data_IF_988344131008
#
_entry.id   IF_988344131008
#
_cell.length_a   1.000
_cell.length_b   1.000
_cell.length_c   1.000
_cell.angle_alpha   90.00
_cell.angle_beta   90.00
_cell.angle_gamma   90.00
#
_symmetry.space_group_name_H-M   'P 1'
#
loop_
_entity.id
_entity.type
_entity.pdbx_description
1 polymer ?
#
# COMPACT_ATOMS: atom_id res chain seq x y z
N UNK A 1 36.29 93.45 -26.15
CA UNK A 1 36.89 92.54 -27.25
C UNK A 1 38.35 92.01 -26.38
N UNK A 2 38.40 90.85 -26.24
CA UNK A 2 38.22 89.77 -26.81
C UNK A 2 37.61 88.52 -25.66
N UNK A 3 36.25 88.28 -25.86
CA UNK A 3 36.38 86.33 -26.28
C UNK A 3 36.78 85.65 -25.10
N UNK A 4 35.58 84.15 -25.15
CA UNK A 4 34.92 83.79 -25.91
C UNK A 4 35.33 82.55 -25.72
N UNK A 5 35.45 81.68 -24.70
CA UNK A 5 36.40 80.31 -24.61
C UNK A 5 34.61 79.48 -24.76
N UNK A 6 34.49 78.46 -25.47
CA UNK A 6 33.64 77.02 -25.35
C UNK A 6 33.36 76.43 -24.39
N UNK A 7 32.51 76.33 -23.68
CA UNK A 7 31.97 74.76 -22.97
C UNK A 7 32.17 73.78 -23.46
N UNK A 8 33.26 72.97 -22.91
CA UNK A 8 33.39 71.63 -23.24
C UNK A 8 32.40 71.09 -22.16
N UNK A 9 31.38 70.74 -23.00
CA UNK A 9 30.05 69.66 -22.34
C UNK A 9 30.73 68.10 -22.01
N UNK A 10 30.88 67.58 -20.61
CA UNK A 10 31.26 67.03 -20.51
C UNK A 10 29.95 66.14 -20.05
N UNK A 11 29.50 65.18 -21.11
CA UNK A 11 28.34 64.49 -20.91
C UNK A 11 29.21 63.22 -19.36
N UNK A 12 27.71 63.12 -18.50
CA UNK A 12 28.55 62.29 -17.66
C UNK A 12 28.69 61.59 -17.77
N UNK A 13 29.43 60.36 -16.69
CA UNK A 13 29.95 58.60 -17.12
C UNK A 13 28.97 58.02 -17.32
N UNK A 14 28.67 57.39 -18.41
CA UNK A 14 27.42 56.74 -18.20
C UNK A 14 28.02 55.13 -17.94
N UNK A 15 26.58 54.34 -17.46
CA UNK A 15 27.17 52.92 -17.21
C UNK A 15 27.31 52.10 -18.59
N UNK A 16 28.66 51.39 -18.82
CA UNK A 16 29.51 50.75 -19.68
C UNK A 16 28.65 49.35 -19.76
N UNK A 17 28.30 48.26 -20.66
CA UNK A 17 27.48 47.05 -20.92
C UNK A 17 28.20 47.06 -21.92
N UNK A 18 29.19 45.34 -22.23
CA UNK A 18 29.24 44.87 -23.17
C UNK A 18 28.30 43.98 -23.76
N UNK A 19 27.81 43.79 -25.63
CA UNK A 19 26.72 43.35 -25.84
C UNK A 19 26.97 43.12 -27.18
N UNK A 20 26.30 42.31 -27.32
CA UNK A 20 26.57 41.49 -29.44
C UNK A 20 25.27 42.78 -29.92
N UNK A 21 26.13 43.22 -30.93
CA UNK A 21 25.21 44.22 -31.90
C UNK A 21 24.75 43.95 -33.01
N UNK A 22 23.76 43.86 -33.74
CA UNK A 22 22.86 43.12 -34.85
C UNK A 22 22.65 44.83 -35.82
N UNK A 23 22.85 44.93 -37.01
CA UNK A 23 22.53 46.20 -37.80
C UNK A 23 22.99 46.07 -38.71
N UNK A 24 22.82 47.09 -39.91
CA UNK A 24 23.19 47.58 -40.92
C UNK A 24 24.61 47.58 -41.08
N UNK A 25 25.69 47.11 -41.63
CA UNK A 25 27.20 46.74 -42.15
C UNK A 25 27.73 46.77 -41.22
N UNK A 26 26.80 45.51 -39.90
CA UNK A 26 27.34 44.45 -38.88
C UNK A 26 27.65 43.23 -39.79
N UNK A 27 28.42 42.19 -39.79
CA UNK A 27 28.54 40.65 -39.96
C UNK A 27 27.44 39.84 -39.26
N UNK A 28 26.46 39.18 -39.36
CA UNK A 28 25.38 37.77 -39.62
C UNK A 28 25.93 37.53 -37.96
N UNK A 29 26.75 37.28 -37.77
CA UNK A 29 26.93 36.87 -36.42
C UNK A 29 27.02 37.61 -34.99
N UNK A 30 26.41 38.80 -35.45
CA UNK A 30 26.28 39.76 -34.86
C UNK A 30 28.37 40.82 -34.60
N UNK A 31 28.39 41.67 -34.28
CA UNK A 31 29.46 42.12 -33.49
C UNK A 31 30.10 42.38 -32.08
N UNK A 32 30.97 42.32 -31.63
CA UNK A 32 31.11 42.54 -29.97
C UNK A 32 31.14 44.76 -30.13
N UNK A 33 30.38 45.23 -28.90
CA UNK A 33 30.36 46.23 -29.05
C UNK A 33 30.03 46.40 -26.94
N UNK A 34 29.81 47.56 -26.80
CA UNK A 34 29.73 48.72 -25.52
C UNK A 34 28.75 49.72 -25.71
N UNK A 35 27.63 49.09 -24.93
CA UNK A 35 26.54 50.02 -24.58
C UNK A 35 26.45 50.76 -23.68
N UNK A 36 26.60 52.17 -23.37
CA UNK A 36 26.89 52.93 -22.85
C UNK A 36 25.33 53.75 -22.44
N UNK A 37 24.56 53.52 -21.28
CA UNK A 37 23.84 54.13 -20.68
C UNK A 37 23.53 55.09 -20.12
N UNK A 38 22.66 56.52 -20.89
CA UNK A 38 23.14 57.89 -20.05
C UNK A 38 21.09 58.05 -19.64
N UNK A 39 20.98 59.25 -19.23
CA UNK A 39 19.63 59.16 -18.38
C UNK A 39 18.58 59.50 -19.71
N UNK A 40 19.00 59.78 -20.92
CA UNK A 40 18.09 59.85 -22.18
C UNK A 40 18.01 59.26 -23.23
N UNK A 41 19.26 58.87 -23.65
CA UNK A 41 19.87 58.20 -24.41
C UNK A 41 21.08 56.88 -24.17
N UNK A 42 20.78 56.06 -25.51
CA UNK A 42 21.88 54.90 -25.37
C UNK A 42 22.78 55.17 -26.63
N UNK A 43 23.76 54.88 -25.81
CA UNK A 43 24.85 54.93 -26.59
C UNK A 43 26.08 53.68 -27.15
N UNK A 44 25.88 53.53 -28.51
CA UNK A 44 26.59 51.78 -28.64
C UNK A 44 27.88 52.17 -29.20
N UNK A 45 29.00 51.66 -29.00
CA UNK A 45 30.27 51.58 -29.77
C UNK A 45 30.50 50.28 -30.35
N UNK A 46 30.42 50.15 -31.88
CA UNK A 46 30.62 48.62 -32.46
C UNK A 46 31.12 49.17 -33.61
N UNK A 47 32.61 48.43 -33.64
CA UNK A 47 33.78 48.55 -34.93
C UNK A 47 33.77 50.05 -35.82
N UNK A 48 33.72 50.69 -34.82
CA UNK A 48 34.47 52.06 -34.85
C UNK A 48 32.71 52.93 -35.53
N UNK A 49 32.01 52.86 -35.69
CA UNK A 49 30.95 53.16 -35.71
C UNK A 49 30.19 53.20 -34.21
N UNK A 50 29.48 54.65 -33.78
CA UNK A 50 28.65 55.07 -32.66
C UNK A 50 27.61 55.15 -33.16
N UNK A 51 26.54 54.49 -32.65
CA UNK A 51 24.88 54.54 -32.80
C UNK A 51 24.59 55.14 -31.58
N UNK A 52 23.35 55.92 -31.94
CA UNK A 52 22.69 56.75 -30.84
C UNK A 52 21.35 56.24 -30.98
N UNK A 53 20.42 56.13 -29.78
CA UNK A 53 18.85 55.61 -29.89
C UNK A 53 18.32 56.50 -28.44
N UNK A 54 17.48 57.13 -28.98
CA UNK A 54 16.78 57.76 -27.39
C UNK A 54 15.98 56.57 -27.21
N UNK A 55 15.94 56.78 -25.43
CA UNK A 55 15.17 55.47 -24.89
C UNK A 55 13.71 55.09 -25.02
N UNK A 56 13.40 56.32 -25.61
CA UNK A 56 11.60 55.96 -25.72
C UNK A 56 11.37 55.26 -27.39
N UNK A 57 12.22 55.16 -27.91
CA UNK A 57 12.22 54.62 -29.18
C UNK A 57 12.79 52.60 -29.12
N UNK A 58 13.38 52.37 -28.26
CA UNK A 58 13.76 50.80 -27.62
C UNK A 58 12.55 50.29 -27.65
N UNK A 59 12.81 48.75 -28.24
CA UNK A 59 11.83 47.95 -27.98
C UNK A 59 12.54 46.69 -27.05
N UNK A 60 12.08 46.61 -25.80
CA UNK A 60 12.69 44.85 -24.91
C UNK A 60 12.28 43.89 -24.83
N UNK A 61 12.83 43.12 -25.03
CA UNK A 61 12.86 41.85 -25.11
C UNK A 61 13.59 40.74 -24.76
N UNK A 62 12.42 39.66 -24.33
CA UNK A 62 13.65 38.77 -23.54
C UNK A 62 14.15 37.90 -25.05
N UNK A 63 15.92 37.78 -23.99
CA UNK A 63 16.45 36.73 -25.22
C UNK A 63 17.19 35.34 -24.84
N UNK A 64 17.55 34.36 -25.62
CA UNK A 64 17.88 33.44 -25.27
C UNK A 64 17.36 32.11 -25.15
N UNK A 65 17.59 30.74 -25.18
CA UNK A 65 16.69 29.71 -25.07
C UNK A 65 16.88 29.63 -23.56
N UNK A 66 15.61 29.87 -23.13
CA UNK A 66 15.37 29.33 -21.64
C UNK A 66 16.05 30.11 -20.26
N UNK A 67 16.25 31.43 -20.87
CA UNK A 67 17.37 32.10 -19.51
C UNK A 67 16.82 33.61 -19.63
N UNK A 68 17.48 34.43 -18.78
CA UNK A 68 16.88 36.16 -18.74
C UNK A 68 17.97 36.76 -19.40
N UNK A 69 18.04 36.50 -20.55
CA UNK A 69 18.87 37.45 -21.83
C UNK A 69 18.23 38.25 -21.96
N UNK A 70 18.63 39.17 -22.71
CA UNK A 70 17.97 40.79 -22.81
C UNK A 70 18.25 40.94 -24.76
N UNK A 71 16.80 41.40 -25.22
CA UNK A 71 17.25 42.30 -26.40
C UNK A 71 17.11 43.72 -26.45
N UNK A 72 17.76 44.96 -26.51
CA UNK A 72 17.20 46.03 -26.73
C UNK A 72 17.06 46.10 -28.24
N UNK A 73 16.29 46.83 -29.00
CA UNK A 73 16.02 46.68 -30.59
C UNK A 73 15.51 48.03 -30.63
N UNK A 74 15.73 49.19 -31.45
CA UNK A 74 15.03 50.36 -32.46
C UNK A 74 15.67 50.51 -33.81
N UNK A 75 15.02 50.96 -34.24
CA UNK A 75 14.68 51.22 -36.19
C UNK A 75 13.63 50.24 -35.99
N UNK A 76 13.46 50.53 -37.77
CA UNK A 76 12.42 49.69 -38.64
C UNK A 76 13.12 49.38 -39.58
N UNK A 77 12.24 48.31 -40.45
CA UNK A 77 12.61 48.01 -41.86
C UNK A 77 14.35 47.41 -42.12
N UNK A 78 15.27 47.72 -42.57
CA UNK A 78 16.58 47.35 -42.84
C UNK A 78 17.29 48.27 -42.14
N UNK A 79 16.75 49.28 -41.27
CA UNK A 79 18.08 49.82 -40.18
C UNK A 79 17.54 49.73 -38.94
N UNK A 80 16.71 48.38 -38.95
CA UNK A 80 16.94 48.12 -37.48
C UNK A 80 18.30 47.81 -36.91
N UNK A 81 18.15 47.68 -36.00
CA UNK A 81 19.55 47.73 -34.81
C UNK A 81 19.13 46.64 -33.94
N UNK A 82 19.83 45.87 -33.08
CA UNK A 82 19.09 45.08 -32.53
C UNK A 82 20.79 44.96 -31.38
N UNK A 83 20.74 44.56 -29.70
CA UNK A 83 21.64 44.39 -28.68
C UNK A 83 21.38 43.46 -27.95
N UNK A 84 22.22 42.27 -27.77
CA UNK A 84 21.95 41.34 -27.00
C UNK A 84 22.67 40.88 -25.84
N UNK A 85 22.18 40.91 -24.78
CA UNK A 85 22.80 40.39 -23.39
C UNK A 85 22.55 39.27 -23.16
N UNK A 86 22.97 38.27 -23.23
CA UNK A 86 22.93 36.62 -22.99
C UNK A 86 23.25 36.39 -21.96
N UNK A 87 24.37 37.47 -20.88
CA UNK A 87 24.96 37.12 -20.08
C UNK A 87 23.96 37.64 -18.66
N UNK A 88 23.33 36.59 -17.50
CA UNK A 88 22.09 36.88 -16.80
C UNK A 88 22.71 37.77 -15.83
N UNK A 89 24.11 37.89 -15.03
CA UNK A 89 24.49 38.89 -14.42
C UNK A 89 24.63 40.44 -15.09
N UNK A 90 25.03 40.69 -16.51
CA UNK A 90 24.52 41.73 -16.91
C UNK A 90 23.30 42.32 -17.49
N UNK A 91 22.48 41.04 -17.76
CA UNK A 91 21.34 41.52 -18.15
C UNK A 91 20.55 41.95 -17.18
N UNK A 92 20.70 41.28 -15.94
CA UNK A 92 20.08 42.06 -14.85
C UNK A 92 20.40 43.43 -14.23
N UNK A 93 22.21 43.51 -14.34
CA UNK A 93 22.61 44.64 -14.06
C UNK A 93 22.11 46.07 -15.23
N UNK A 94 22.22 45.79 -16.33
CA UNK A 94 21.21 47.11 -16.71
C UNK A 94 20.10 46.91 -16.87
N UNK A 95 19.16 45.87 -16.46
CA UNK A 95 17.59 46.04 -16.20
C UNK A 95 17.33 47.02 -14.41
N UNK A 96 18.29 46.90 -13.76
CA UNK A 96 18.16 47.46 -12.76
C UNK A 96 18.91 49.26 -12.93
N UNK A 97 19.50 49.22 -13.75
CA UNK A 97 19.88 50.76 -14.41
C UNK A 97 18.54 51.59 -14.11
N UNK A 98 18.48 52.83 -13.50
CA UNK A 98 17.33 53.68 -13.36
C UNK A 98 16.66 54.00 -14.74
N UNK A 99 17.30 54.31 -15.80
CA UNK A 99 16.80 55.00 -16.99
C UNK A 99 16.12 53.73 -17.29
N UNK A 100 17.05 52.72 -17.09
CA UNK A 100 15.59 51.47 -17.68
C UNK A 100 14.87 51.39 -17.13
N UNK A 101 14.52 51.63 -16.13
CA UNK A 101 13.84 51.22 -14.61
C UNK A 101 12.24 52.16 -15.58
N UNK A 102 12.72 53.36 -15.79
CA UNK A 102 11.75 54.48 -15.90
C UNK A 102 10.80 54.06 -17.39
N UNK A 103 11.52 53.35 -18.06
CA UNK A 103 10.64 53.02 -19.47
C UNK A 103 9.27 51.91 -19.03
N UNK A 104 7.88 52.78 -19.54
CA UNK A 104 6.81 51.71 -19.64
C UNK A 104 7.04 50.39 -19.98
N UNK A 105 7.75 50.34 -21.08
CA UNK A 105 8.54 48.94 -21.72
C UNK A 105 8.90 47.75 -20.88
N UNK A 106 9.87 48.32 -19.66
CA UNK A 106 10.32 47.33 -18.61
C UNK A 106 9.15 46.73 -17.80
N UNK A 107 7.73 47.33 -17.41
CA UNK A 107 7.05 46.89 -17.05
C UNK A 107 6.21 45.84 -17.11
N UNK A 108 6.24 45.81 -18.71
CA UNK A 108 5.73 44.92 -19.54
C UNK A 108 6.66 43.48 -19.28
N UNK A 109 7.90 44.41 -19.86
CA UNK A 109 8.48 42.85 -19.51
C UNK A 109 8.52 42.07 -18.45
N UNK A 110 8.40 43.04 -17.57
CA UNK A 110 8.79 41.57 -15.88
C UNK A 110 7.26 41.54 -15.57
N UNK A 111 6.46 42.13 -16.05
CA UNK A 111 5.22 41.56 -16.10
C UNK A 111 5.12 39.93 -16.36
N UNK A 112 5.32 40.12 -18.05
CA UNK A 112 5.46 39.02 -18.74
C UNK A 112 6.45 37.29 -18.23
N UNK A 113 7.62 38.14 -17.57
CA UNK A 113 8.90 37.32 -17.30
C UNK A 113 8.25 36.32 -16.15
N UNK A 114 7.43 37.05 -15.17
CA UNK A 114 6.77 36.67 -13.72
C UNK A 114 5.55 35.45 -14.14
N UNK A 115 4.72 36.02 -15.14
CA UNK A 115 3.56 35.03 -15.46
C UNK A 115 4.69 33.96 -16.13
N UNK A 116 5.43 33.61 -17.28
CA UNK A 116 5.76 32.56 -17.58
C UNK A 116 6.29 31.64 -16.20
N UNK A 117 7.45 32.52 -15.29
CA UNK A 117 7.88 31.85 -14.39
C UNK A 117 7.04 31.02 -13.18
N UNK A 118 5.64 31.76 -13.42
CA UNK A 118 5.00 31.40 -12.55
C UNK A 118 3.44 29.78 -13.02
N UNK A 119 3.61 30.61 -14.00
CA UNK A 119 2.94 29.19 -14.86
C UNK A 119 3.75 27.68 -15.24
N UNK A 120 4.96 27.49 -14.93
CA UNK A 120 5.93 27.02 -14.93
C UNK A 120 6.01 26.18 -13.68
N UNK A 121 6.31 26.73 -12.88
CA UNK A 121 5.87 26.22 -10.99
C UNK A 121 4.73 25.46 -10.76
N UNK A 122 3.64 26.31 -10.64
CA UNK A 122 2.73 25.94 -10.89
C UNK A 122 2.59 24.56 -12.14
N UNK A 123 2.71 24.90 -13.28
CA UNK A 123 2.39 23.26 -13.97
C UNK A 123 2.92 21.74 -13.78
N UNK A 124 4.28 22.22 -13.02
CA UNK A 124 5.20 21.21 -12.22
C UNK A 124 4.68 20.84 -11.00
N UNK A 125 4.03 21.26 -10.14
CA UNK A 125 3.59 20.86 -8.93
C UNK A 125 2.54 20.52 -9.21
N UNK A 126 0.89 20.79 -10.23
CA UNK A 126 0.04 19.79 -10.07
C UNK A 126 0.38 18.79 -10.95
N UNK A 127 1.31 18.41 -11.48
CA UNK A 127 2.16 17.34 -12.29
C UNK A 127 2.12 16.46 -11.60
N UNK A 128 3.12 16.92 -10.29
CA UNK A 128 3.85 15.94 -8.96
C UNK A 128 2.72 15.65 -8.43
N UNK A 129 1.59 16.52 -7.58
CA UNK A 129 0.80 15.89 -7.24
C UNK A 129 -0.22 15.15 -8.25
N UNK A 130 -0.57 15.10 -9.63
CA UNK A 130 -1.22 14.07 -10.15
C UNK A 130 -0.77 12.83 -10.04
N UNK A 131 0.84 12.84 -10.15
CA UNK A 131 1.55 11.57 -10.42
C UNK A 131 1.73 11.17 -8.63
N UNK A 132 1.65 11.90 -7.80
CA UNK A 132 1.88 11.31 -6.23
C UNK A 132 0.64 10.70 -5.83
N UNK A 133 -0.76 11.64 -5.89
CA UNK A 133 -1.88 10.92 -5.51
C UNK A 133 -2.14 9.91 -5.73
N UNK A 134 -2.13 9.21 -6.84
CA UNK A 134 -2.40 7.48 -7.23
C UNK A 134 -1.16 6.69 -6.52
N UNK A 135 -0.13 7.18 -6.05
CA UNK A 135 0.82 6.31 -5.68
C UNK A 135 0.47 6.16 -4.40
N UNK A 136 0.33 7.68 -3.53
CA UNK A 136 -0.08 7.74 -2.19
C UNK A 136 -1.92 6.64 -1.60
N UNK A 137 -2.59 6.66 -2.77
CA UNK A 137 -3.79 5.79 -2.28
C UNK A 137 -3.36 4.55 -2.87
N UNK A 138 -2.44 3.93 -3.75
CA UNK A 138 -1.96 2.43 -3.75
C UNK A 138 -1.35 2.01 -2.71
N UNK A 139 0.04 2.86 -2.05
CA UNK A 139 0.17 2.47 -0.66
C UNK A 139 -0.71 2.90 0.29
N UNK A 140 -1.44 3.45 0.52
CA UNK A 140 -2.54 3.69 1.53
C UNK A 140 -4.17 2.36 1.10
N UNK A 141 -4.05 2.03 0.42
CA UNK A 141 -4.47 0.98 0.20
C UNK A 141 -3.61 -0.63 0.37
N UNK A 142 -2.45 -0.70 -0.28
CA UNK A 142 -1.89 -1.89 0.57
C UNK A 142 -1.62 -1.58 1.88
N UNK A 143 -1.39 -1.10 2.87
CA UNK A 143 -1.67 -0.96 3.87
C UNK A 143 -2.83 -1.25 4.77
N UNK A 144 -4.10 -0.60 3.81
CA UNK A 144 -5.19 -0.74 4.41
C UNK A 144 -5.72 -2.54 4.07
N UNK A 145 -5.43 -2.76 3.15
CA UNK A 145 -6.05 -4.40 2.46
C UNK A 145 -6.47 -5.50 3.48
N UNK A 146 -5.65 -5.39 4.98
CA UNK A 146 -5.71 -6.70 6.07
C UNK A 146 -7.19 -6.33 6.70
N UNK A 147 -7.74 -5.10 6.85
CA UNK A 147 -8.34 -4.17 7.22
C UNK A 147 -9.91 -4.26 6.58
N UNK A 148 -9.58 -3.75 5.24
CA UNK A 148 -10.47 -3.70 3.97
C UNK A 148 -11.26 -5.43 4.07
N UNK A 149 -9.85 -6.08 3.77
CA UNK A 149 -10.29 -7.84 3.87
C UNK A 149 -11.29 -7.93 5.40
N UNK A 150 -10.66 -7.57 6.39
CA UNK A 150 -11.36 -7.75 7.89
C UNK A 150 -13.46 -7.04 7.44
N UNK A 151 -13.31 -5.72 7.24
CA UNK A 151 -14.25 -4.91 7.42
C UNK A 151 -15.57 -6.00 6.09
N UNK A 152 -15.01 -6.21 4.88
CA UNK A 152 -15.83 -6.91 3.71
C UNK A 152 -16.16 -8.20 4.62
N UNK A 153 -15.03 -9.11 5.08
CA UNK A 153 -15.69 -10.64 5.30
C UNK A 153 -16.49 -10.55 6.67
N UNK A 154 -16.81 -9.59 7.53
CA UNK A 154 -17.31 -9.05 8.28
C UNK A 154 -18.69 -9.09 8.38
N UNK A 155 -19.28 -8.11 7.03
CA UNK A 155 -20.36 -8.52 6.43
C UNK A 155 -20.92 -9.28 5.55
N UNK A 156 -20.13 -10.37 4.82
CA UNK A 156 -20.57 -11.11 3.92
C UNK A 156 -21.89 -12.29 4.82
N UNK A 157 -22.41 -12.07 3.93
CA UNK A 157 -23.51 -13.25 4.40
C UNK A 157 -22.64 -14.94 4.70
N UNK A 158 -23.50 -15.83 5.80
CA UNK A 158 -23.08 -16.95 6.15
C UNK A 158 -23.09 -17.99 5.13
N UNK A 159 -24.16 -17.61 4.32
CA UNK A 159 -24.93 -18.66 3.48
C UNK A 159 -23.73 -18.43 2.29
N UNK A 160 -22.90 -17.81 1.63
CA UNK A 160 -21.67 -17.40 0.65
C UNK A 160 -20.50 -18.16 1.32
N UNK A 161 -20.69 -17.89 2.42
CA UNK A 161 -19.44 -18.74 3.21
C UNK A 161 -19.56 -20.12 2.79
N UNK A 162 -21.17 -20.92 3.52
CA UNK A 162 -21.01 -22.15 3.29
C UNK A 162 -20.92 -22.45 1.89
N UNK A 163 -21.53 -21.59 0.79
CA UNK A 163 -21.87 -22.45 -0.83
C UNK A 163 -20.11 -22.69 -1.07
N UNK A 164 -19.14 -21.29 -1.02
CA UNK A 164 -18.00 -21.47 -0.97
C UNK A 164 -17.07 -22.89 -0.63
N UNK A 165 -16.85 -22.38 1.08
CA UNK A 165 -16.41 -24.35 1.65
C UNK A 165 -17.22 -25.05 1.30
N UNK A 166 -18.34 -25.51 0.94
CA UNK A 166 -18.83 -26.88 0.57
C UNK A 166 -17.81 -26.85 -0.97
N UNK A 167 -18.17 -25.76 -2.08
CA UNK A 167 -17.57 -26.20 -3.60
C UNK A 167 -16.03 -26.71 -3.35
N UNK A 168 -15.37 -25.58 -2.50
CA UNK A 168 -13.80 -25.91 -2.22
C UNK A 168 -13.97 -27.30 -1.75
N UNK A 169 -14.55 -27.91 -0.14
CA UNK A 169 -14.43 -29.26 -0.02
C UNK A 169 -14.93 -30.56 -1.40
N UNK A 170 -15.80 -30.25 -1.71
CA UNK A 170 -16.24 -31.00 -2.94
C UNK A 170 -15.13 -31.13 -3.87
N UNK A 171 -14.07 -30.49 -4.19
CA UNK A 171 -12.75 -30.58 -4.95
C UNK A 171 -11.77 -31.12 -4.22
N UNK A 172 -11.72 -31.05 -2.64
CA UNK A 172 -10.63 -32.03 -1.98
C UNK A 172 -11.51 -33.27 -1.73
N UNK A 173 -12.47 -33.57 -1.72
CA UNK A 173 -12.80 -35.13 -1.32
C UNK A 173 -12.98 -36.39 -2.42
N UNK A 174 -12.10 -35.81 -3.40
CA UNK A 174 -11.39 -37.12 -4.64
C UNK A 174 -10.33 -37.69 -3.90
N UNK A 175 -9.92 -36.88 -2.73
CA UNK A 175 -8.60 -37.20 -2.47
C UNK A 175 -8.34 -37.21 -1.21
N UNK A 176 -9.27 -37.78 -0.85
CA UNK A 176 -9.44 -38.01 0.89
C UNK A 176 -10.26 -39.24 1.29
N UNK A 177 -9.43 -40.07 1.77
CA UNK A 177 -10.09 -41.39 2.11
C UNK A 177 -11.29 -41.38 3.19
N UNK A 178 -12.28 -40.65 3.03
CA UNK A 178 -13.35 -40.10 4.02
C UNK A 178 -13.59 -41.56 4.58
N UNK A 179 -13.63 -41.63 6.40
CA UNK A 179 -14.40 -42.73 7.11
C UNK A 179 -15.40 -42.13 7.76
N UNK A 180 -16.53 -41.39 7.06
CA UNK A 180 -17.85 -41.23 7.99
C UNK A 180 -18.99 -41.90 8.57
N UNK A 181 -18.09 -42.77 9.18
CA UNK A 181 -18.76 -43.59 10.22
C UNK A 181 -18.29 -44.81 11.20
N UNK A 182 -18.33 -45.30 12.33
CA UNK A 182 -17.63 -45.73 13.43
C UNK A 182 -17.24 -45.13 14.30
N UNK A 183 -16.74 -45.80 15.70
CA UNK A 183 -16.60 -44.90 16.79
C UNK A 183 -15.83 -43.70 16.52
N UNK A 184 -14.80 -43.22 15.95
CA UNK A 184 -13.87 -42.31 15.45
C UNK A 184 -14.65 -41.45 15.29
N UNK A 185 -15.95 -40.98 14.38
CA UNK A 185 -16.42 -40.22 13.86
C UNK A 185 -17.31 -40.13 14.10
N UNK A 186 -17.89 -40.98 15.35
CA UNK A 186 -19.34 -40.96 16.23
C UNK A 186 -18.64 -40.36 17.19
N UNK A 187 -17.37 -40.33 18.07
CA UNK A 187 -16.92 -39.18 18.08
C UNK A 187 -16.57 -37.87 17.96
N UNK A 188 -15.91 -37.62 17.27
CA UNK A 188 -15.85 -36.24 16.49
C UNK A 188 -17.35 -35.30 16.20
N UNK A 189 -18.25 -36.27 15.72
CA UNK A 189 -19.63 -35.76 15.44
C UNK A 189 -20.84 -35.16 16.75
N UNK A 190 -20.14 -36.44 17.93
CA UNK A 190 -21.19 -36.13 19.35
C UNK A 190 -20.23 -34.84 20.08
N UNK A 191 -19.21 -34.34 19.37
CA UNK A 191 -18.63 -33.46 20.42
C UNK A 191 -18.67 -32.29 19.51
N UNK A 192 -18.51 -32.20 18.22
CA UNK A 192 -18.92 -31.33 16.91
C UNK A 192 -20.17 -30.80 17.12
N UNK A 193 -21.05 -31.68 17.64
CA UNK A 193 -22.33 -31.21 17.67
C UNK A 193 -22.79 -30.41 19.32
N UNK A 194 -22.24 -30.85 20.63
CA UNK A 194 -22.21 -30.44 21.56
C UNK A 194 -21.62 -29.02 21.10
N UNK A 195 -20.33 -28.25 20.64
CA UNK A 195 -19.58 -27.59 20.50
C UNK A 195 -20.33 -26.43 20.02
N UNK A 196 -20.86 -27.11 18.59
CA UNK A 196 -21.93 -26.21 18.09
C UNK A 196 -23.07 -25.73 18.13
N UNK A 197 -24.05 -26.39 19.29
CA UNK A 197 -25.17 -25.84 19.72
C UNK A 197 -25.16 -24.44 19.59
N UNK A 198 -26.38 -24.04 18.65
CA UNK A 198 -26.61 -22.45 18.77
C UNK A 198 -25.88 -21.85 17.99
N UNK A 199 -24.89 -22.55 16.82
CA UNK A 199 -24.07 -21.54 16.44
C UNK A 199 -24.67 -21.01 14.96
N UNK A 200 -24.43 -20.18 14.04
CA UNK A 200 -24.92 -19.55 13.21
C UNK A 200 -24.75 -20.29 11.62
N UNK A 201 -23.95 -21.33 11.72
CA UNK A 201 -23.30 -22.42 10.89
C UNK A 201 -24.29 -23.83 10.88
N UNK A 202 -24.21 -23.83 9.74
CA UNK A 202 -24.41 -25.51 10.29
C UNK A 202 -23.10 -26.09 10.00
N UNK A 203 -23.00 -27.35 10.67
CA UNK A 203 -21.15 -28.05 10.52
C UNK A 203 -21.68 -29.13 10.18
N UNK A 204 -21.19 -29.41 9.20
CA UNK A 204 -20.07 -31.11 9.02
C UNK A 204 -18.69 -31.09 9.46
N UNK A 205 -18.87 -32.19 10.22
CA UNK A 205 -17.98 -32.94 10.24
C UNK A 205 -17.25 -34.45 9.73
N UNK A 206 -16.14 -34.25 9.79
CA UNK A 206 -15.50 -35.71 8.89
C UNK A 206 -14.17 -36.25 9.14
N UNK A 207 -14.07 -37.70 9.24
CA UNK A 207 -12.81 -38.08 9.52
C UNK A 207 -12.18 -38.74 8.44
N UNK A 208 -10.98 -38.03 7.95
CA UNK A 208 -10.29 -38.17 6.89
C UNK A 208 -9.04 -39.49 7.28
N UNK A 209 -8.89 -40.58 6.55
CA UNK A 209 -8.14 -41.92 7.53
C UNK A 209 -6.89 -41.11 6.47
N UNK A 210 -6.10 -40.97 7.48
CA UNK A 210 -4.24 -40.18 7.20
C UNK A 210 -3.84 -40.44 8.75
N UNK A 211 -3.01 -40.62 8.53
CA UNK A 211 -1.98 -40.71 9.69
C UNK A 211 -1.18 -39.86 10.58
N UNK A 212 -1.28 -38.29 9.18
CA UNK A 212 -0.73 -37.28 9.64
C UNK A 212 -1.29 -36.91 10.87
N UNK A 213 -1.13 -35.83 11.96
CA UNK A 213 -1.75 -35.27 13.18
C UNK A 213 -2.21 -33.61 12.51
N UNK A 214 -3.43 -34.00 11.81
CA UNK A 214 -3.87 -32.65 11.34
C UNK A 214 -5.72 -32.60 11.83
N UNK A 215 -6.05 -31.51 11.99
CA UNK A 215 -6.98 -30.98 11.47
C UNK A 215 -7.70 -29.67 11.06
N UNK A 216 -8.56 -29.55 10.60
CA UNK A 216 -8.40 -28.01 9.82
C UNK A 216 -10.05 -27.88 9.70
N UNK A 217 -10.57 -26.26 9.47
CA UNK A 217 -11.56 -26.13 9.46
C UNK A 217 -11.73 -24.89 7.46
N UNK A 218 -12.75 -25.75 7.04
CA UNK A 218 -12.93 -24.50 5.80
C UNK A 218 -14.00 -23.50 6.34
N UNK A 219 -14.16 -22.36 5.38
CA UNK A 219 -15.26 -21.51 5.69
C UNK A 219 -16.76 -22.42 5.42
N UNK A 220 -17.45 -21.66 6.02
CA UNK A 220 -18.76 -22.17 6.29
C UNK A 220 -19.12 -23.64 7.25
N UNK A 221 -18.60 -24.03 7.77
CA UNK A 221 -18.65 -24.96 9.08
C UNK A 221 -18.50 -26.45 8.66
N UNK A 222 -17.38 -26.68 7.39
CA UNK A 222 -16.71 -27.71 7.35
C UNK A 222 -15.81 -28.21 8.20
N UNK A 223 -15.39 -29.23 8.77
CA UNK A 223 -14.45 -29.37 9.87
C UNK A 223 -13.56 -30.93 9.62
N UNK A 224 -12.34 -31.05 9.38
CA UNK A 224 -11.88 -32.71 8.69
C UNK A 224 -10.95 -32.42 9.85
N UNK A 225 -10.93 -33.58 10.53
CA UNK A 225 -10.24 -34.60 11.68
C UNK A 225 -9.37 -35.90 11.00
N UNK A 226 -7.76 -35.54 10.80
CA UNK A 226 -7.43 -36.93 10.11
C UNK A 226 -7.90 -37.99 11.49
N UNK A 227 -7.19 -39.59 11.31
CA UNK A 227 -7.14 -40.74 12.35
C UNK A 227 -5.95 -40.59 12.92
N UNK A 228 -5.29 -40.11 12.29
CA UNK A 228 -3.87 -40.08 13.23
C UNK A 228 -3.47 -38.99 14.40
N UNK A 229 -4.40 -37.72 14.29
CA UNK A 229 -5.09 -36.85 15.07
C UNK A 229 -6.03 -37.66 16.06
N UNK A 230 -6.63 -38.19 15.96
CA UNK A 230 -7.60 -38.78 16.91
C UNK A 230 -6.41 -39.80 17.67
N UNK A 231 -5.88 -40.49 16.54
CA UNK A 231 -5.02 -41.95 17.13
C UNK A 231 -4.12 -41.37 18.71
N UNK A 232 -3.97 -40.56 18.11
CA UNK A 232 -2.36 -39.22 19.38
C UNK A 232 -3.33 -38.77 20.28
N UNK A 233 -4.71 -38.38 20.47
CA UNK A 233 -5.34 -37.92 21.69
C UNK A 233 -5.22 -38.76 22.49
N UNK A 234 -5.54 -38.70 24.13
CA UNK A 234 -4.93 -39.48 24.91
C UNK A 234 -6.60 -40.00 25.53
N UNK A 235 -7.64 -38.58 25.64
CA UNK A 235 -8.56 -38.87 26.52
C UNK A 235 -9.45 -37.76 25.17
N UNK A 236 -11.05 -37.81 25.50
CA UNK A 236 -11.95 -37.46 24.85
C UNK A 236 -11.74 -35.67 24.83
N UNK A 237 -11.58 -35.77 26.05
CA UNK A 237 -11.17 -34.09 26.22
C UNK A 237 -10.23 -33.02 25.30
N UNK A 238 -8.89 -34.26 25.34
CA UNK A 238 -7.63 -33.38 23.80
C UNK A 238 -8.75 -33.08 22.60
N UNK A 239 -9.45 -34.07 22.44
CA UNK A 239 -10.05 -34.15 20.89
C UNK A 239 -11.08 -32.64 21.05
N UNK A 240 -11.98 -33.00 22.21
CA UNK A 240 -12.58 -31.87 22.46
C UNK A 240 -12.04 -30.47 22.59
N UNK A 241 -10.65 -29.94 22.74
CA UNK A 241 -9.78 -28.99 22.58
C UNK A 241 -9.54 -28.86 21.37
N UNK A 242 -9.00 -29.71 20.55
CA UNK A 242 -9.18 -29.32 18.85
C UNK A 242 -9.89 -29.13 18.58
N UNK A 243 -10.77 -29.70 18.70
CA UNK A 243 -12.46 -29.42 17.66
C UNK A 243 -12.76 -27.64 18.43
N UNK A 244 -13.07 -27.55 19.40
CA UNK A 244 -13.18 -26.24 20.15
C UNK A 244 -12.05 -24.91 19.36
N UNK A 245 -10.82 -25.44 19.05
CA UNK A 245 -10.18 -24.49 18.39
C UNK A 245 -10.42 -24.54 17.57
N UNK A 246 -10.68 -25.70 16.07
CA UNK A 246 -11.00 -25.30 14.97
C UNK A 246 -12.37 -24.83 14.37
N UNK A 247 -14.11 -25.09 15.44
CA UNK A 247 -14.86 -24.45 15.10
C UNK A 247 -14.68 -22.68 15.81
N UNK A 248 -13.94 -22.53 16.31
CA UNK A 248 -13.80 -21.06 16.52
C UNK A 248 -13.24 -20.12 15.58
N UNK A 249 -12.05 -21.07 14.98
CA UNK A 249 -11.46 -20.76 13.77
C UNK A 249 -12.82 -20.17 12.41
N UNK A 250 -13.99 -21.16 12.35
CA UNK A 250 -15.21 -20.90 11.29
C UNK A 250 -16.20 -19.50 11.95
N UNK A 251 -16.07 -19.64 13.68
CA UNK A 251 -16.81 -18.72 14.42
C UNK A 251 -16.77 -17.56 14.10
N UNK A 252 -15.30 -17.24 14.09
CA UNK A 252 -14.15 -16.04 13.86
C UNK A 252 -13.90 -15.81 12.73
N UNK A 253 -14.09 -16.26 11.78
CA UNK A 253 -14.05 -16.69 10.32
C UNK A 253 -12.48 -16.30 10.11
N UNK A 254 -11.81 -16.82 10.71
CA UNK A 254 -10.59 -16.83 10.25
C UNK A 254 -10.31 -17.68 9.01
N UNK A 255 -10.64 -18.56 8.84
CA UNK A 255 -10.23 -19.32 7.74
C UNK A 255 -10.90 -18.86 6.16
N UNK A 256 -12.17 -18.16 6.89
CA UNK A 256 -12.23 -17.14 5.29
C UNK A 256 -11.63 -16.00 5.08
N UNK A 257 -10.95 -15.05 5.80
CA UNK A 257 -9.89 -13.97 6.09
C UNK A 257 -9.00 -14.72 5.46
N UNK A 258 -8.18 -15.70 5.73
CA UNK A 258 -7.13 -16.41 5.56
C UNK A 258 -7.32 -16.56 4.03
N UNK A 259 -8.04 -17.46 3.49
CA UNK A 259 -8.63 -17.50 2.11
C UNK A 259 -8.53 -16.26 1.34
N UNK A 260 -9.12 -14.80 1.55
CA UNK A 260 -9.29 -13.60 1.30
C UNK A 260 -7.64 -13.37 0.90
N UNK A 261 -6.85 -13.28 1.95
CA UNK A 261 -5.81 -12.44 1.70
C UNK A 261 -4.42 -13.43 1.25
N UNK A 262 -5.01 -14.80 0.59
CA UNK A 262 -3.62 -15.91 0.20
C UNK A 262 -4.52 -15.68 -1.45
N UNK A 263 -5.31 -15.45 -1.41
CA UNK A 263 -6.32 -15.26 -2.76
C UNK A 263 -6.18 -14.15 -3.36
N UNK A 264 -5.94 -13.15 -2.69
CA UNK A 264 -6.51 -11.84 -2.97
C UNK A 264 -7.74 -11.32 -3.65
N UNK A 265 -8.01 -9.79 -4.38
CA UNK A 265 -9.07 -9.49 -4.47
C UNK A 265 -10.18 -10.89 -5.94
N UNK A 266 -9.55 -11.74 -5.87
CA UNK A 266 -10.12 -12.72 -6.52
C UNK A 266 -11.48 -13.69 -5.89
N UNK A 267 -10.93 -13.62 -4.70
CA UNK A 267 -11.77 -14.67 -3.79
C UNK A 267 -12.96 -13.61 -3.31
N UNK A 268 -11.75 -11.82 -2.72
CA UNK A 268 -13.10 -11.01 -2.00
C UNK A 268 -14.43 -10.76 -3.16
N UNK A 269 -14.17 -10.71 -4.82
CA UNK A 269 -14.92 -10.71 -5.26
C UNK A 269 -15.89 -12.07 -5.86
N UNK A 270 -15.24 -12.89 -5.85
CA UNK A 270 -16.13 -14.15 -5.59
C UNK A 270 -17.10 -14.32 -4.53
N UNK A 271 -16.64 -13.79 -3.35
CA UNK A 271 -17.50 -13.65 -2.00
C UNK A 271 -18.57 -12.80 -2.20
N UNK A 272 -18.12 -11.53 -2.66
CA UNK A 272 -18.82 -10.61 -2.88
C UNK A 272 -20.10 -10.91 -4.33
N UNK A 273 -19.65 -11.47 -4.83
CA UNK A 273 -20.62 -11.78 -6.31
C UNK A 273 -21.32 -13.07 -6.56
N UNK A 274 -20.77 -13.91 -5.13
CA UNK A 274 -21.46 -15.37 -5.18
C UNK A 274 -21.03 -16.21 -6.26
N UNK A 275 -20.49 -15.83 -7.26
CA UNK A 275 -20.02 -16.18 -8.43
C UNK A 275 -18.49 -16.86 -8.84
N UNK A 276 -17.79 -17.88 -8.25
CA UNK A 276 -16.66 -18.35 -7.89
C UNK A 276 -15.75 -18.88 -8.85
N UNK A 277 -16.38 -19.18 -10.36
CA UNK A 277 -16.07 -19.79 -11.49
C UNK A 277 -15.64 -21.64 -11.08
N UNK A 278 -15.02 -22.17 -11.96
CA UNK A 278 -14.60 -22.96 -11.28
C UNK A 278 -13.35 -23.47 -11.17
N UNK A 279 -12.19 -22.12 -11.41
CA UNK A 279 -11.04 -22.45 -10.98
C UNK A 279 -10.52 -21.77 -9.84
N UNK A 280 -11.23 -20.77 -8.75
CA UNK A 280 -11.33 -20.37 -7.44
C UNK A 280 -11.60 -21.39 -6.48
N UNK A 281 -12.78 -22.43 -6.88
CA UNK A 281 -12.41 -23.34 -5.30
C UNK A 281 -11.55 -24.42 -5.22
N UNK A 282 -11.11 -24.85 -6.95
CA UNK A 282 -10.10 -25.74 -7.13
C UNK A 282 -8.96 -25.14 -6.80
N UNK A 283 -8.35 -23.93 -6.53
CA UNK A 283 -7.01 -23.14 -6.28
C UNK A 283 -7.84 -22.97 -4.46
N UNK A 284 -8.34 -22.75 -3.63
CA UNK A 284 -8.85 -22.54 -2.55
C UNK A 284 -8.57 -24.07 -1.89
N UNK A 285 -8.91 -25.50 -2.34
CA UNK A 285 -9.09 -26.44 -1.94
C UNK A 285 -7.28 -26.96 -1.70
N UNK A 286 -6.70 -26.34 -2.49
CA UNK A 286 -4.99 -26.79 -2.73
C UNK A 286 -4.22 -26.21 -1.46
N UNK A 287 -4.73 -25.03 -1.41
CA UNK A 287 -3.98 -24.14 -0.09
C UNK A 287 -4.81 -24.32 1.53
N UNK A 288 -6.34 -24.93 1.57
CA UNK A 288 -6.64 -24.70 2.33
C UNK A 288 -6.61 -25.72 3.52
N UNK A 289 -5.72 -26.63 3.39
CA UNK A 289 -4.59 -27.66 3.99
C UNK A 289 -3.78 -27.25 4.94
N UNK A 290 -3.00 -26.47 4.42
CA UNK A 290 -1.91 -25.62 4.80
C UNK A 290 -2.45 -24.18 4.93
N UNK A 291 -2.92 -23.66 5.15
CA UNK A 291 -3.76 -22.31 5.51
C UNK A 291 -2.56 -22.07 7.30
N UNK A 292 -2.34 -20.90 7.01
CA UNK A 292 -1.40 -20.38 8.90
C UNK A 292 -2.26 -19.45 9.02
N UNK A 293 -2.48 -19.25 10.65
CA UNK A 293 -3.56 -18.17 11.01
C UNK A 293 -2.34 -17.31 11.54
N UNK A 294 -2.60 -16.37 11.54
CA UNK A 294 -2.17 -15.13 12.56
C UNK A 294 -1.71 -15.52 14.05
N UNK A 295 -0.65 -15.31 14.70
CA UNK A 295 -0.58 -15.33 16.31
C UNK A 295 -1.89 -14.76 16.81
N UNK A 296 -2.53 -13.73 16.61
CA UNK A 296 -3.70 -13.24 17.16
C UNK A 296 -4.78 -14.13 16.57
N UNK A 297 -4.81 -14.58 15.47
CA UNK A 297 -6.42 -15.12 15.79
C UNK A 297 -5.88 -15.91 16.17
N UNK A 298 -4.67 -17.37 16.50
CA UNK A 298 -4.42 -18.58 17.27
C UNK A 298 -5.01 -18.44 18.54
N UNK A 299 -4.50 -17.31 19.04
CA UNK A 299 -4.56 -16.93 20.65
C UNK A 299 -5.88 -16.28 20.68
N UNK A 300 -6.60 -15.88 19.89
CA UNK A 300 -8.47 -15.54 19.95
C UNK A 300 -9.01 -16.78 19.62
N UNK A 301 -8.41 -17.86 19.10
CA UNK A 301 -9.35 -18.90 18.25
C UNK A 301 -9.10 -20.00 19.74
N UNK A 302 -7.76 -19.77 20.92
CA UNK A 302 -7.62 -20.30 22.28
C UNK A 302 -8.62 -20.11 23.07
N UNK A 303 -8.36 -18.83 23.56
CA UNK A 303 -9.31 -17.88 24.38
C UNK A 303 -10.94 -18.64 24.15
N UNK A 304 -11.70 -18.44 22.73
CA UNK A 304 -13.00 -18.49 22.39
C UNK A 304 -13.80 -20.40 22.50
N UNK A 305 -12.22 -20.97 22.18
CA UNK A 305 -12.05 -22.40 22.08
C UNK A 305 -12.75 -22.81 23.58
N UNK A 306 -11.90 -22.08 24.81
CA UNK A 306 -11.29 -22.14 26.02
C UNK A 306 -13.31 -22.72 26.43
N UNK A 307 -13.77 -20.90 26.03
CA UNK A 307 -14.73 -20.72 26.44
C UNK A 307 -15.92 -21.33 26.09
N UNK A 308 -15.90 -21.58 25.22
CA UNK A 308 -17.02 -23.02 24.52
C UNK A 308 -16.90 -24.45 24.94
N UNK A 309 -15.38 -25.04 25.47
CA UNK A 309 -15.29 -25.65 26.25
C UNK A 309 -16.34 -25.80 27.63
N UNK A 310 -16.18 -24.73 28.40
CA UNK A 310 -16.80 -24.68 30.07
C UNK A 310 -18.22 -24.44 29.83
N UNK A 311 -18.49 -23.58 28.51
CA UNK A 311 -20.17 -22.96 28.31
C UNK A 311 -20.88 -24.57 27.54
N UNK A 312 -20.33 -25.28 26.59
CA UNK A 312 -20.49 -26.74 26.30
C UNK A 312 -20.50 -27.88 27.78
N UNK A 313 -19.78 -27.61 28.59
CA UNK A 313 -19.81 -28.42 29.94
C UNK A 313 -18.53 -29.34 29.39
N UNK A 314 -17.85 -29.52 29.08
CA UNK A 314 -16.90 -29.94 29.02
C UNK A 314 -15.60 -29.88 29.73
N UNK A 315 -14.47 -30.67 30.02
CA UNK A 315 -13.34 -30.08 30.80
C UNK A 315 -12.04 -29.86 30.00
N UNK A 316 -12.25 -28.29 30.34
CA UNK A 316 -11.43 -27.29 29.12
C UNK A 316 -9.83 -28.10 29.01
N UNK A 317 -9.37 -28.88 30.25
CA UNK A 317 -8.13 -29.39 31.03
C UNK A 317 -7.65 -29.75 29.89
N UNK A 318 -8.35 -30.39 28.81
CA UNK A 318 -8.20 -31.24 27.55
C UNK A 318 -7.34 -30.20 26.35
N UNK A 319 -7.71 -28.80 26.47
CA UNK A 319 -7.30 -28.29 25.63
C UNK A 319 -5.36 -28.07 25.64
N UNK A 320 -4.93 -27.38 27.03
CA UNK A 320 -3.70 -27.11 27.18
C UNK A 320 -3.08 -28.63 27.49
N UNK A 321 -3.99 -29.85 27.60
CA UNK A 321 -3.18 -31.01 27.81
C UNK A 321 -2.84 -31.53 26.04
N UNK A 322 -3.47 -31.44 25.02
CA UNK A 322 -2.96 -31.65 23.95
C UNK A 322 -1.79 -31.22 23.37
N UNK A 323 -1.62 -29.90 23.57
CA UNK A 323 -0.16 -28.95 23.78
C UNK A 323 0.75 -30.39 24.10
N UNK A 324 0.79 -30.76 25.47
CA UNK A 324 1.89 -31.55 26.01
C UNK A 324 2.13 -32.66 25.13
N UNK A 325 0.73 -33.57 24.19
CA UNK A 325 0.42 -34.71 23.43
C UNK A 325 1.17 -33.99 22.60
N UNK A 326 1.17 -32.97 21.64
CA UNK A 326 1.82 -32.91 20.60
C UNK A 326 3.45 -32.83 20.78
N UNK A 327 3.60 -31.95 22.12
CA UNK A 327 5.36 -31.86 21.92
C UNK A 327 5.86 -33.04 22.18
N UNK A 328 5.51 -34.28 22.84
CA UNK A 328 5.73 -35.52 22.89
C UNK A 328 5.66 -36.33 21.61
N UNK A 329 4.36 -36.54 20.99
CA UNK A 329 4.25 -37.19 19.50
C UNK A 329 5.21 -36.87 18.12
N UNK A 330 5.35 -35.40 18.63
CA UNK A 330 5.96 -34.69 17.10
C UNK A 330 7.84 -34.96 17.50
N UNK A 331 8.28 -34.87 18.48
CA UNK A 331 9.99 -34.80 18.25
C UNK A 331 10.14 -33.72 17.49
N UNK A 332 11.44 -34.17 16.66
CA UNK A 332 11.93 -33.20 15.66
C UNK A 332 11.33 -33.69 14.69
N UNK A 333 10.02 -33.89 14.04
CA UNK A 333 9.96 -34.06 12.95
C UNK A 333 8.56 -33.01 12.58
N UNK A 334 8.67 -32.27 11.77
CA UNK A 334 7.41 -31.12 11.86
C UNK A 334 5.72 -32.01 11.33
N UNK A 335 5.19 -31.48 12.45
CA UNK A 335 3.62 -32.19 12.10
C UNK A 335 3.07 -30.91 11.63
N UNK A 336 2.04 -32.01 10.55
CA UNK A 336 1.11 -30.59 9.36
C UNK A 336 0.47 -29.56 10.55
N UNK A 337 -0.21 -30.23 11.39
CA UNK A 337 -0.77 -29.24 12.64
C UNK A 337 0.05 -28.26 13.45
N UNK A 338 1.17 -28.61 13.05
CA UNK A 338 2.42 -26.86 13.88
C UNK A 338 2.27 -26.41 12.87
N UNK A 339 2.57 -27.05 11.58
CA UNK A 339 2.85 -26.03 10.43
C UNK A 339 1.30 -24.69 10.13
N UNK A 340 0.86 -25.29 10.35
CA UNK A 340 -0.81 -24.27 10.13
C UNK A 340 -0.71 -23.41 11.41
N UNK A 341 -0.58 -24.31 12.82
CA UNK A 341 -0.70 -23.71 14.22
C UNK A 341 0.45 -23.98 14.78
N UNK A 342 0.94 -23.25 14.40
CA UNK A 342 2.55 -23.56 15.45
C UNK A 342 2.20 -23.10 17.31
N UNK A 343 2.58 -23.74 18.08
CA UNK A 343 2.66 -23.81 18.88
C UNK A 343 3.41 -22.78 19.89
N UNK A 344 2.96 -22.38 21.10
CA UNK A 344 3.57 -21.83 21.56
C UNK A 344 3.33 -21.55 22.93
N UNK A 345 4.90 -21.62 23.96
CA UNK A 345 4.61 -21.15 25.25
C UNK A 345 3.89 -20.62 26.14
N UNK A 346 3.38 -19.24 25.19
CA UNK A 346 2.64 -18.42 25.96
C UNK A 346 1.15 -18.48 25.70
N UNK A 347 0.63 -19.65 24.85
CA UNK A 347 -0.37 -19.77 24.81
C UNK A 347 -1.09 -20.92 25.50
N UNK A 348 -0.20 -21.83 25.47
CA UNK A 348 -0.21 -23.21 26.66
C UNK A 348 -0.36 -22.16 28.68
N UNK A 349 0.66 -21.02 28.26
CA UNK A 349 0.57 -20.73 29.50
C UNK A 349 -0.49 -19.60 30.18
N UNK A 350 -1.49 -19.23 29.12
CA UNK A 350 -2.64 -18.47 28.86
C UNK A 350 -3.83 -19.31 29.57
N UNK A 351 -3.65 -20.96 28.39
CA UNK A 351 -5.03 -21.69 28.52
C UNK A 351 -4.74 -22.44 29.99
N UNK A 352 -3.44 -22.36 31.17
CA UNK A 352 -3.00 -23.13 32.06
C UNK A 352 -3.45 -22.08 33.24
N UNK A 353 -3.65 -20.47 33.06
CA UNK A 353 -4.17 -19.55 34.06
C UNK A 353 -5.63 -19.65 33.77
N UNK A 354 -6.26 -19.52 32.27
CA UNK A 354 -7.48 -19.77 32.35
C UNK A 354 -8.36 -21.01 33.15
N UNK A 355 -7.50 -22.11 33.08
CA UNK A 355 -7.98 -23.30 33.64
C UNK A 355 -7.83 -23.22 35.18
N UNK A 356 -6.77 -21.85 35.54
CA UNK A 356 -6.98 -22.08 37.20
C UNK A 356 -8.06 -21.35 37.70
N UNK A 357 -8.36 -20.28 36.80
CA UNK A 357 -9.34 -19.34 36.94
C UNK A 357 -11.41 -20.03 36.69
N UNK A 358 -11.27 -21.36 36.29
CA UNK A 358 -12.39 -21.73 36.41
C UNK A 358 -12.79 -22.67 37.64
N UNK A 359 -10.99 -22.97 38.17
CA UNK A 359 -11.36 -23.25 39.93
C UNK A 359 -11.70 -24.86 39.74
N UNK A 360 -12.63 -25.34 41.14
CA UNK A 360 -12.98 -26.57 41.07
C UNK A 360 -14.10 -26.85 40.64
N UNK A 361 -14.40 -26.54 39.55
CA UNK A 361 -15.95 -26.36 38.53
C UNK A 361 -15.53 -28.70 38.26
N UNK A 362 -16.52 -29.17 38.23
CA UNK A 362 -16.56 -30.30 37.87
C UNK A 362 -17.44 -30.17 36.62
N UNK A 363 -17.00 -30.91 35.59
CA UNK A 363 -17.81 -30.84 34.35
C UNK A 363 -17.75 -32.73 33.84
N UNK A 364 -19.22 -32.79 33.12
CA UNK A 364 -19.45 -34.52 32.82
C UNK A 364 -18.52 -34.68 32.31
N UNK A 365 -18.13 -35.91 32.65
CA UNK A 365 -17.13 -37.41 31.53
C UNK A 365 -18.02 -37.06 30.31
N UNK A 366 -17.36 -37.18 29.38
CA UNK A 366 -17.51 -37.70 27.86
C UNK A 366 -17.43 -38.99 28.05
N UNK A 367 -18.49 -39.62 27.01
CA UNK A 367 -18.80 -40.92 26.76
C UNK A 367 -17.16 -41.44 25.85
N UNK A 368 -17.07 -42.67 26.30
CA UNK A 368 -16.24 -43.18 25.30
C UNK A 368 -14.98 -43.29 26.36
N UNK A 369 -14.88 -42.48 27.26
CA UNK A 369 -13.37 -42.33 28.14
C UNK A 369 -12.49 -43.19 28.52
N UNK A 370 -13.00 -44.61 28.98
CA UNK A 370 -12.53 -45.59 29.44
C UNK A 370 -12.32 -46.64 27.84
N UNK A 371 -12.00 -46.28 27.00
CA UNK A 371 -12.03 -46.94 25.74
C UNK A 371 -11.04 -46.28 24.42
N UNK A 372 -10.43 -44.85 25.05
CA UNK A 372 -9.72 -44.08 24.23
C UNK A 372 -8.45 -44.49 24.15
N UNK A 373 -7.95 -44.16 22.48
CA UNK A 373 -8.25 -43.53 21.64
C UNK A 373 -9.78 -44.41 21.08
N UNK A 374 -10.27 -44.12 20.26
CA UNK A 374 -11.59 -44.86 19.17
C UNK A 374 -10.93 -45.68 17.96
N UNK A 375 -11.64 -46.56 17.58
CA UNK A 375 -11.15 -47.36 16.64
C UNK A 375 -11.41 -46.37 15.19
N UNK A 376 -10.11 -46.29 14.36
CA UNK A 376 -10.16 -45.08 13.05
C UNK A 376 -11.62 -45.57 11.94
#
# INVERSE_FOLDING_TARGET
>A
MPQGGAAGGTTPPGTVFAVRAFGPGLPVPGSDGELIVHSAELVVRVQGTTWRAPLRELALREAGFGGPGIELAWGKGEERRALQILDPARANALLAHPAILALPQYARLRRRQRRHGFGRGLGWTAVGVFLALPLLALVAFVLSADRLAGWVVARLPTAVETKFGRASFDRMKPTLELRDSGPAFEAVSALGARLTAGSRYHYAFHVAKDATLNAYALPGGIVVVHTGLIAATKRPEELAGVLAHEVQHVELRHSTKSVVKELGLSALWAFVTGSYGDSLPARAAREMTGLKFSRDAETEADRQGFAALVKADIDPSGMPAFFATMEKTVGDAPAAFLSSHPLSGERKAALERERAAVGSRTFHALPGAAAWPPAP
#
